data_IF_645232520841
#
_entry.id   IF_645232520841
#
_cell.length_a   1.000
_cell.length_b   1.000
_cell.length_c   1.000
_cell.angle_alpha   90.00
_cell.angle_beta   90.00
_cell.angle_gamma   90.00
#
_symmetry.space_group_name_H-M   'P 1'
#
loop_
_entity.id
_entity.type
_entity.pdbx_description
1 polymer ?
#
# COMPACT_ATOMS: atom_id res chain seq x y z
N UNK A 1 -9.95 -7.22 2.58
CA UNK A 1 -9.36 -7.38 1.51
C UNK A 1 -8.94 -5.78 1.28
N UNK A 2 -7.32 -5.39 0.26
CA UNK A 2 -6.94 -4.70 0.86
C UNK A 2 -7.23 -3.40 -0.52
N UNK A 3 -7.03 -2.39 0.51
CA UNK A 3 -7.57 -1.27 -0.42
C UNK A 3 -6.64 -1.37 -2.13
N UNK A 4 -5.10 -1.93 -2.37
CA UNK A 4 -5.28 -1.99 -3.55
C UNK A 4 -6.02 -3.13 -4.51
N UNK A 5 -6.38 -3.99 -3.59
CA UNK A 5 -7.60 -5.51 -4.00
C UNK A 5 -8.74 -4.20 -4.39
N UNK A 6 -9.46 -3.28 -4.03
CA UNK A 6 -10.44 -2.77 -3.86
C UNK A 6 -10.44 -1.79 -4.76
N UNK A 7 -9.34 -1.23 -4.95
CA UNK A 7 -9.29 -0.22 -5.88
C UNK A 7 -9.06 -0.52 -7.71
N UNK A 8 -8.30 -1.72 -7.82
CA UNK A 8 -7.97 -2.54 -9.41
C UNK A 8 -9.53 -3.16 -9.33
N UNK A 9 -10.16 -3.67 -8.09
CA UNK A 9 -11.70 -4.18 -8.47
C UNK A 9 -12.48 -3.04 -9.21
N UNK A 10 -12.55 -1.95 -8.01
CA UNK A 10 -13.26 -0.90 -9.13
C UNK A 10 -12.97 0.10 -10.34
N UNK A 11 -11.47 -0.27 -10.61
CA UNK A 11 -11.49 0.15 -11.97
C UNK A 11 -12.17 -0.44 -12.43
N UNK A 12 -11.54 -1.92 -12.73
CA UNK A 12 -12.12 -3.10 -14.19
C UNK A 12 -13.73 -3.31 -13.95
N UNK A 13 -14.24 -2.98 -12.83
CA UNK A 13 -15.84 -2.35 -12.80
C UNK A 13 -16.45 -1.43 -13.60
N UNK A 14 -15.28 -0.68 -14.13
CA UNK A 14 -15.93 1.08 -14.68
C UNK A 14 -15.51 2.33 -13.87
N UNK A 15 -15.75 1.34 -12.40
CA UNK A 15 -16.51 2.64 -11.63
C UNK A 15 -14.73 3.32 -11.15
N UNK A 16 -15.51 4.87 -10.63
CA UNK A 16 -14.92 6.11 -10.11
C UNK A 16 -14.19 6.01 -8.82
N UNK A 17 -13.63 7.62 -8.77
CA UNK A 17 -12.98 8.21 -8.08
C UNK A 17 -14.31 8.09 -6.79
N UNK A 18 -15.58 8.76 -6.97
CA UNK A 18 -16.90 8.54 -6.20
C UNK A 18 -16.95 7.79 -5.54
N UNK A 19 -17.45 6.23 -6.30
CA UNK A 19 -17.51 5.15 -5.90
C UNK A 19 -16.56 4.17 -4.74
N UNK A 20 -15.44 4.66 -5.05
CA UNK A 20 -14.68 4.49 -4.30
C UNK A 20 -14.40 5.25 -2.72
N UNK A 21 -14.84 6.23 -2.20
CA UNK A 21 -15.24 7.14 -1.65
C UNK A 21 -16.19 6.69 -0.89
N UNK A 22 -17.48 6.50 -1.57
CA UNK A 22 -18.55 5.78 -1.18
C UNK A 22 -18.30 4.58 -0.14
N UNK A 23 -17.70 3.74 -1.22
CA UNK A 23 -17.31 2.16 -0.16
C UNK A 23 -16.66 2.66 0.75
N UNK A 24 -15.62 3.04 0.62
CA UNK A 24 -15.13 3.08 2.02
C UNK A 24 -15.87 4.00 2.93
N UNK A 25 -16.54 5.42 3.20
CA UNK A 25 -17.49 5.66 3.62
C UNK A 25 -18.38 5.05 4.45
N UNK A 26 -18.78 3.88 3.52
CA UNK A 26 -20.22 2.95 3.89
C UNK A 26 -19.67 1.98 4.71
N UNK A 27 -18.53 1.02 4.32
CA UNK A 27 -17.47 -0.03 4.95
C UNK A 27 -17.18 0.65 6.52
N UNK A 28 -16.92 1.93 6.26
CA UNK A 28 -16.49 2.56 7.99
C UNK A 28 -17.67 2.83 8.82
N UNK A 29 -18.75 2.82 8.33
CA UNK A 29 -20.04 2.85 9.04
C UNK A 29 -20.79 1.79 9.40
N UNK A 30 -20.57 0.83 8.79
CA UNK A 30 -20.74 -0.57 8.87
C UNK A 30 -19.66 -1.36 10.07
N UNK A 31 -18.39 -0.76 10.05
CA UNK A 31 -17.22 -1.28 11.02
C UNK A 31 -17.93 -0.54 12.38
N UNK A 32 -17.98 0.84 12.14
CA UNK A 32 -18.56 1.15 13.89
C UNK A 32 -19.84 0.73 14.22
N UNK A 33 -20.67 0.49 13.54
CA UNK A 33 -21.97 -0.20 13.92
C UNK A 33 -22.01 -1.32 14.74
N UNK A 34 -20.94 -2.37 13.87
CA UNK A 34 -20.43 -3.44 14.48
C UNK A 34 -19.97 -3.16 15.67
N UNK A 35 -18.59 -2.66 15.90
CA UNK A 35 -17.97 -2.12 16.97
C UNK A 35 -18.78 -1.63 17.99
N UNK A 36 -19.67 -0.52 17.95
CA UNK A 36 -20.46 0.57 18.83
C UNK A 36 -21.78 0.49 19.06
N UNK A 37 -22.71 -0.49 18.14
CA UNK A 37 -23.79 -0.61 17.87
C UNK A 37 -24.03 0.84 17.06
N UNK A 38 -25.68 0.50 16.09
CA UNK A 38 -25.83 2.00 15.49
C UNK A 38 -25.90 3.34 15.56
N UNK A 39 -25.97 4.04 15.00
CA UNK A 39 -25.39 5.11 15.65
C UNK A 39 -26.68 6.06 17.04
N UNK A 40 -27.91 6.24 16.88
CA UNK A 40 -29.38 5.92 17.02
C UNK A 40 -29.17 5.19 18.42
N UNK A 41 -29.09 4.02 18.61
CA UNK A 41 -28.54 2.90 19.56
C UNK A 41 -26.93 2.24 20.05
N UNK A 42 -26.89 3.10 20.84
CA UNK A 42 -25.20 2.62 20.67
C UNK A 42 -25.43 1.32 21.75
N UNK A 43 -25.03 0.26 21.86
CA UNK A 43 -24.60 -0.78 22.25
C UNK A 43 -23.95 -0.07 23.78
N UNK A 44 -24.85 0.16 24.82
CA UNK A 44 -24.37 -0.11 26.26
C UNK A 44 -22.96 -0.91 26.74
N UNK A 45 -23.13 -2.40 26.86
CA UNK A 45 -21.86 -3.48 26.90
C UNK A 45 -20.69 -3.39 25.98
N UNK A 46 -20.95 -2.88 24.93
CA UNK A 46 -20.01 -2.67 23.89
C UNK A 46 -18.40 -2.59 24.62
N UNK A 47 -16.97 -3.24 24.25
CA UNK A 47 -15.93 -2.46 24.65
C UNK A 47 -15.74 -1.12 23.91
N UNK A 48 -16.32 -0.97 22.96
CA UNK A 48 -15.62 -0.44 21.94
C UNK A 48 -16.84 0.90 22.03
N UNK A 49 -16.14 2.20 22.21
CA UNK A 49 -17.09 3.91 22.16
C UNK A 49 -16.43 4.49 20.94
N UNK A 50 -17.38 4.83 20.70
CA UNK A 50 -16.85 5.91 19.28
C UNK A 50 -16.03 7.21 19.86
N UNK A 51 -14.88 7.39 18.84
CA UNK A 51 -14.78 8.40 19.36
C UNK A 51 -14.09 9.88 18.52
N UNK A 52 -15.62 9.99 17.73
CA UNK A 52 -15.16 11.48 16.72
C UNK A 52 -14.66 10.77 15.33
N UNK A 53 -14.47 11.85 14.62
CA UNK A 53 -14.43 11.34 13.19
C UNK A 53 -13.00 12.29 12.31
N UNK A 54 -12.14 11.47 11.74
CA UNK A 54 -11.07 12.44 11.17
C UNK A 54 -11.27 12.53 9.48
N UNK A 55 -10.88 13.48 8.79
CA UNK A 55 -10.38 13.59 7.34
C UNK A 55 -9.36 13.02 7.11
N UNK A 56 -9.05 12.00 5.89
CA UNK A 56 -7.90 11.30 5.51
C UNK A 56 -7.38 11.66 4.11
N UNK A 57 -6.48 11.90 3.78
CA UNK A 57 -5.94 12.48 2.38
C UNK A 57 -5.34 10.93 1.74
N UNK A 58 -5.98 10.11 0.90
CA UNK A 58 -5.43 8.92 0.41
C UNK A 58 -4.69 9.13 -1.01
N UNK A 59 -3.26 8.93 -1.49
CA UNK A 59 -3.19 9.02 -3.26
C UNK A 59 -3.49 7.38 -3.46
N UNK A 60 -4.09 7.15 -4.28
CA UNK A 60 -4.46 6.14 -4.78
C UNK A 60 -4.20 6.02 -6.09
N UNK A 61 -4.80 5.18 -7.29
CA UNK A 61 -4.74 5.12 -8.64
C UNK A 61 -5.75 6.10 -9.25
N UNK A 62 -6.80 6.13 -8.29
CA UNK A 62 -7.77 7.43 -8.98
C UNK A 62 -7.64 8.76 -8.56
N UNK A 63 -6.14 8.89 -8.29
CA UNK A 63 -5.79 9.79 -7.69
C UNK A 63 -6.11 10.38 -5.80
N UNK A 64 -5.94 11.71 -5.26
CA UNK A 64 -6.10 11.88 -3.99
C UNK A 64 -7.48 12.09 -3.73
N UNK A 65 -8.07 10.61 -3.28
CA UNK A 65 -8.98 11.07 -2.44
C UNK A 65 -9.45 11.42 -0.97
N UNK A 66 -10.07 11.80 -0.65
CA UNK A 66 -10.43 12.68 0.83
C UNK A 66 -11.67 11.79 1.49
N UNK A 67 -11.47 10.74 2.66
CA UNK A 67 -12.46 9.69 2.89
C UNK A 67 -12.34 10.79 4.61
N UNK A 68 -13.72 10.81 5.37
CA UNK A 68 -14.11 11.01 6.38
C UNK A 68 -14.51 9.39 7.16
N UNK A 69 -13.33 9.50 7.48
CA UNK A 69 -13.44 7.69 9.07
C UNK A 69 -13.38 8.20 10.15
N UNK A 70 -14.52 7.02 10.92
CA UNK A 70 -14.59 7.15 12.36
C UNK A 70 -13.22 6.24 13.11
N UNK A 71 -13.51 6.93 14.07
CA UNK A 71 -12.60 6.45 15.59
C UNK A 71 -13.42 5.68 16.43
N UNK A 72 -12.96 4.64 16.87
CA UNK A 72 -13.52 4.22 18.05
C UNK A 72 -12.16 4.25 18.92
N UNK A 73 -12.49 4.04 20.65
CA UNK A 73 -12.04 4.27 21.52
C UNK A 73 -12.09 2.74 22.18
N UNK A 74 -11.47 1.90 22.24
CA UNK A 74 -11.15 0.40 23.44
C UNK A 74 -11.27 1.10 24.82
N UNK A 75 -12.35 0.50 25.19
CA UNK A 75 -12.46 0.77 26.53
C UNK A 75 -11.79 0.29 27.76
N UNK A 76 -11.14 -1.13 27.27
CA UNK A 76 -10.14 -2.09 27.75
C UNK A 76 -8.56 -1.11 27.66
N UNK A 77 -8.44 -1.19 26.78
CA UNK A 77 -7.30 -0.54 26.56
C UNK A 77 -6.75 0.76 26.33
N UNK A 78 -8.01 1.61 26.65
CA UNK A 78 -8.08 3.25 26.11
C UNK A 78 -7.53 3.57 24.81
N UNK A 79 -6.81 2.53 24.04
CA UNK A 79 -6.94 2.89 22.59
C UNK A 79 -7.49 3.09 21.77
N UNK A 80 -6.96 4.67 20.73
CA UNK A 80 -7.93 5.03 19.71
C UNK A 80 -7.77 5.07 18.34
N UNK A 81 -8.44 3.06 17.60
CA UNK A 81 -8.10 3.26 16.53
C UNK A 81 -9.46 3.43 15.60
N UNK A 82 -8.71 3.02 14.02
CA UNK A 82 -9.63 3.53 12.99
C UNK A 82 -9.94 2.33 12.08
N UNK A 83 -11.10 1.52 12.72
CA UNK A 83 -11.38 0.54 12.44
C UNK A 83 -11.24 0.28 10.84
N UNK A 84 -11.75 1.16 9.60
CA UNK A 84 -11.35 1.43 8.47
C UNK A 84 -9.70 0.67 8.16
N UNK A 85 -9.21 1.49 9.18
CA UNK A 85 -7.47 1.19 8.16
C UNK A 85 -7.27 -0.06 8.40
N UNK A 86 -7.18 -0.38 9.38
CA UNK A 86 -7.12 -2.33 10.00
C UNK A 86 -7.88 -3.07 8.79
N UNK A 87 -9.67 -3.36 8.60
CA UNK A 87 -9.79 -3.56 7.26
C UNK A 87 -9.75 -3.51 6.08
N UNK A 88 -9.04 -2.46 5.66
CA UNK A 88 -8.72 -2.30 4.39
C UNK A 88 -6.88 -2.29 4.37
N UNK A 89 -6.29 -2.61 5.22
CA UNK A 89 -4.67 -2.67 5.03
C UNK A 89 -4.26 -1.60 4.78
N UNK A 90 -4.86 -0.04 5.27
CA UNK A 90 -4.17 1.00 4.92
C UNK A 90 -2.66 1.37 5.48
N UNK A 91 -1.57 1.51 4.59
CA UNK A 91 -0.90 1.93 4.74
C UNK A 91 -0.72 3.55 6.07
N UNK A 92 -0.48 3.25 7.22
CA UNK A 92 -0.30 3.82 8.01
C UNK A 92 0.20 5.33 8.14
N UNK A 93 -0.53 6.46 7.95
CA UNK A 93 0.46 7.52 8.50
C UNK A 93 0.55 7.80 6.81
N UNK A 94 0.92 6.85 5.96
CA UNK A 94 1.21 7.36 4.26
C UNK A 94 0.11 7.94 3.99
N UNK A 95 0.64 9.19 3.11
CA UNK A 95 -0.18 9.82 2.11
C UNK A 95 -1.00 8.32 0.89
N UNK A 96 0.48 8.08 -0.16
CA UNK A 96 0.35 7.47 -1.34
C UNK A 96 0.49 6.00 -1.21
N UNK A 97 -0.86 5.48 -1.49
CA UNK A 97 -1.40 3.68 -1.03
C UNK A 97 -0.72 2.84 -1.71
N UNK A 98 -0.30 1.60 -1.75
CA UNK A 98 0.66 0.65 -2.22
C UNK A 98 0.13 0.67 -3.74
N UNK A 99 -1.03 0.52 -3.77
CA UNK A 99 -1.71 0.44 -5.57
C UNK A 99 -1.01 1.80 -6.35
N UNK A 100 -0.68 3.04 -6.20
CA UNK A 100 -0.74 3.77 -6.87
C UNK A 100 1.29 3.89 -7.02
N UNK A 101 1.65 3.57 -5.33
CA UNK A 101 3.32 3.36 -5.21
C UNK A 101 3.41 1.91 -6.81
N UNK A 102 3.34 0.53 -6.78
CA UNK A 102 3.38 -0.50 -7.18
C UNK A 102 3.23 0.13 -8.74
N UNK A 103 2.22 1.01 -8.99
CA UNK A 103 2.17 2.02 -10.65
C UNK A 103 3.68 2.41 -11.05
N UNK A 104 3.97 3.30 -10.09
CA UNK A 104 5.01 4.51 -9.96
C UNK A 104 6.12 3.13 -10.00
N UNK A 105 6.40 1.67 -9.32
CA UNK A 105 7.52 1.32 -9.76
C UNK A 105 7.53 0.37 -10.88
N UNK A 106 6.41 -0.06 -11.59
CA UNK A 106 6.52 -0.34 -12.92
C UNK A 106 7.27 0.69 -13.78
N UNK A 107 6.40 1.76 -13.61
CA UNK A 107 6.98 2.49 -14.58
C UNK A 107 9.30 3.21 -13.99
N UNK A 108 9.31 3.06 -13.11
CA UNK A 108 10.68 3.26 -12.75
C UNK A 108 11.45 2.14 -13.07
N UNK A 109 11.29 0.72 -13.58
CA UNK A 109 11.91 -0.33 -13.98
C UNK A 109 12.26 0.33 -15.49
N UNK A 110 11.58 0.79 -16.22
CA UNK A 110 12.00 1.27 -17.49
C UNK A 110 12.57 2.87 -18.03
N UNK A 111 12.65 3.61 -17.00
CA UNK A 111 13.25 4.87 -16.85
C UNK A 111 13.61 5.52 -15.59
N UNK A 112 13.86 6.78 -15.86
CA UNK A 112 14.48 7.70 -14.73
C UNK A 112 13.19 7.75 -13.79
N UNK A 113 12.79 8.22 -12.80
CA UNK A 113 12.02 8.49 -11.43
C UNK A 113 11.39 9.68 -11.95
N UNK A 114 12.43 10.65 -12.95
CA UNK A 114 10.98 12.28 -13.69
C UNK A 114 10.56 11.54 -14.37
N UNK A 115 11.12 10.67 -15.79
CA UNK A 115 9.99 10.44 -16.60
C UNK A 115 8.64 9.37 -16.25
N UNK A 116 9.31 8.69 -15.31
CA UNK A 116 8.08 7.35 -14.50
C UNK A 116 6.81 8.74 -14.15
N UNK A 117 7.39 10.20 -13.33
CA UNK A 117 6.42 10.76 -12.55
C UNK A 117 5.43 11.49 -13.78
N UNK A 118 6.19 11.74 -14.88
CA UNK A 118 5.49 12.27 -16.49
C UNK A 118 4.72 11.19 -16.58
N UNK A 119 5.07 10.02 -16.88
CA UNK A 119 4.19 8.73 -17.54
C UNK A 119 2.99 9.07 -16.78
N UNK A 120 3.32 8.63 -15.15
CA UNK A 120 2.23 8.01 -14.00
C UNK A 120 1.20 9.36 -14.70
N UNK A 121 1.87 10.29 -14.45
CA UNK A 121 0.96 11.44 -14.24
C UNK A 121 -0.22 11.94 -15.24
N UNK A 122 0.01 11.26 -16.73
CA UNK A 122 -1.02 11.49 -18.00
C UNK A 122 -1.80 10.06 -17.15
N UNK A 123 -1.94 8.92 -16.36
CA UNK A 123 -3.10 8.27 -16.18
C UNK A 123 -3.45 8.11 -14.22
N UNK A 124 -3.01 9.49 -13.48
CA UNK A 124 -3.16 9.24 -12.56
C UNK A 124 -3.04 10.66 -11.89
N UNK A 125 -4.28 11.37 -10.86
CA UNK A 125 -4.02 13.12 -10.98
C UNK A 125 -3.16 12.93 -9.66
N UNK A 126 -3.00 13.50 -9.79
CA UNK A 126 -1.55 14.11 -8.34
C UNK A 126 -0.77 12.91 -8.01
N UNK A 127 0.11 12.57 -8.71
CA UNK A 127 1.35 11.47 -8.17
C UNK A 127 2.10 11.94 -7.41
N UNK A 128 2.52 10.62 -6.55
CA UNK A 128 4.16 10.65 -5.91
C UNK A 128 5.16 11.61 -6.18
N UNK A 129 5.54 12.12 -5.64
CA UNK A 129 6.64 13.13 -6.44
C UNK A 129 8.29 11.88 -6.51
N UNK A 130 9.07 12.07 -7.30
CA UNK A 130 9.90 11.16 -7.90
C UNK A 130 11.00 10.86 -6.01
N UNK A 131 11.05 11.44 -5.77
CA UNK A 131 11.84 11.61 -3.93
C UNK A 131 10.71 10.55 -3.09
N UNK A 132 9.49 10.43 -3.00
CA UNK A 132 8.17 9.38 -2.43
C UNK A 132 8.67 8.17 -3.03
N UNK A 133 8.77 7.85 -4.07
CA UNK A 133 8.83 7.05 -4.98
C UNK A 133 10.08 6.02 -4.86
N UNK A 134 11.43 7.05 -4.84
CA UNK A 134 12.57 6.28 -4.62
C UNK A 134 12.82 5.86 -3.04
N UNK A 135 12.11 6.38 -2.10
CA UNK A 135 12.14 6.02 -0.88
C UNK A 135 10.99 4.83 -1.12
N UNK A 136 10.38 4.75 -1.61
CA UNK A 136 9.20 3.21 -1.70
C UNK A 136 9.98 2.34 -2.18
N UNK A 137 10.76 2.32 -3.13
CA UNK A 137 11.58 1.39 -4.23
C UNK A 137 12.66 0.52 -2.90
N UNK A 138 12.90 1.89 -2.45
CA UNK A 138 14.24 1.67 -1.02
C UNK A 138 13.76 0.66 -0.13
N UNK A 139 12.65 0.88 0.31
CA UNK A 139 11.92 0.08 1.39
C UNK A 139 11.40 -1.54 1.00
N UNK A 140 10.78 -1.68 0.21
CA UNK A 140 10.22 -2.04 -0.69
C UNK A 140 11.79 -3.14 -1.16
N UNK A 141 12.38 -2.74 -1.99
CA UNK A 141 13.52 -3.88 -2.53
C UNK A 141 14.33 -4.45 -0.84
N UNK A 142 14.25 -3.60 0.49
CA UNK A 142 14.93 -3.99 1.67
C UNK A 142 14.64 -5.13 2.19
N UNK A 143 12.82 -5.07 1.79
CA UNK A 143 11.80 -6.11 2.52
C UNK A 143 12.18 -7.11 1.72
N UNK A 144 12.05 -7.06 0.16
CA UNK A 144 12.69 -8.19 -0.52
C UNK A 144 13.82 -9.16 -0.41
N UNK A 145 15.01 -8.26 -0.05
CA UNK A 145 16.26 -8.57 0.54
C UNK A 145 15.94 -9.52 1.78
N UNK A 146 15.05 -9.40 2.58
CA UNK A 146 15.30 -9.79 3.99
C UNK A 146 14.06 -11.02 3.75
N UNK A 147 13.31 -11.19 3.08
CA UNK A 147 12.54 -12.10 2.37
C UNK A 147 13.29 -13.76 1.75
N UNK A 148 14.60 -12.59 0.93
CA UNK A 148 15.33 -13.73 0.16
C UNK A 148 16.23 -14.21 1.14
N UNK A 149 17.05 -13.35 1.86
CA UNK A 149 17.44 -14.14 3.08
C UNK A 149 16.92 -14.83 4.12
N UNK A 150 16.04 -15.23 4.80
CA UNK A 150 15.18 -15.85 5.31
C UNK A 150 15.06 -17.22 4.60
N UNK A 151 14.83 -17.16 3.17
CA UNK A 151 14.84 -18.56 2.83
C UNK A 151 15.94 -19.55 2.42
N UNK A 152 15.63 -20.59 3.03
CA UNK A 152 16.61 -21.35 3.27
C UNK A 152 16.07 -22.23 1.32
N UNK A 153 17.62 -22.10 1.02
CA UNK A 153 17.27 -22.24 -0.41
C UNK A 153 18.32 -23.75 -0.85
N UNK A 154 17.93 -24.97 -1.44
CA UNK A 154 18.44 -25.87 -1.83
C UNK A 154 18.56 -25.80 -2.77
N UNK A 155 19.85 -25.89 -3.72
CA UNK A 155 20.24 -25.77 -5.41
C UNK A 155 21.14 -26.72 -5.38
N UNK A 156 20.67 -27.23 -7.02
CA UNK A 156 21.65 -28.20 -7.38
C UNK A 156 22.30 -28.01 -8.50
N UNK A 157 22.26 -26.26 -9.37
CA UNK A 157 23.16 -25.84 -10.24
C UNK A 157 23.10 -24.17 -10.07
N UNK A 158 23.89 -23.63 -10.13
CA UNK A 158 23.93 -22.43 -9.67
C UNK A 158 24.98 -21.55 -11.10
N UNK A 159 24.38 -20.95 -11.56
CA UNK A 159 24.67 -19.74 -12.87
C UNK A 159 25.30 -18.36 -11.98
N UNK A 160 26.40 -18.15 -12.00
CA UNK A 160 26.47 -16.54 -12.14
C UNK A 160 26.10 -15.66 -13.54
N UNK A 161 25.58 -14.57 -13.06
CA UNK A 161 25.30 -13.49 -14.15
C UNK A 161 26.22 -12.63 -13.85
N UNK A 162 26.79 -11.78 -14.87
CA UNK A 162 28.15 -10.56 -14.87
C UNK A 162 27.49 -9.30 -14.92
N UNK A 163 26.64 -8.74 -14.68
CA UNK A 163 25.90 -7.32 -14.90
C UNK A 163 26.35 -6.68 -13.91
N UNK A 164 27.14 -5.36 -14.97
CA UNK A 164 27.80 -4.34 -14.34
C UNK A 164 26.88 -3.36 -13.79
N UNK A 165 27.09 -2.64 -12.47
CA UNK A 165 26.76 -1.03 -11.95
C UNK A 165 27.92 -0.72 -11.98
N UNK A 166 27.63 0.71 -12.35
CA UNK A 166 28.05 1.85 -11.90
C UNK A 166 27.40 2.89 -11.36
N UNK A 167 28.24 2.88 -9.58
CA UNK A 167 27.76 4.04 -8.56
C UNK A 167 28.99 4.90 -8.53
N UNK A 168 28.25 6.12 -7.86
CA UNK A 168 28.67 7.16 -7.75
C UNK A 168 30.20 6.95 -6.83
N UNK A 169 30.22 5.88 -6.08
CA UNK A 169 31.39 5.88 -5.52
C UNK A 169 32.56 4.68 -5.92
N UNK A 170 32.19 3.70 -7.20
CA UNK A 170 32.91 3.04 -7.87
C UNK A 170 32.21 1.91 -9.02
N UNK A 171 32.39 1.17 -9.02
CA UNK A 171 31.42 -0.41 -9.44
C UNK A 171 31.22 -0.96 -8.68
N UNK A 172 29.67 -1.04 -8.44
CA UNK A 172 29.31 -1.70 -8.02
C UNK A 172 29.31 -3.08 -8.70
N UNK A 173 29.75 -4.38 -8.40
CA UNK A 173 29.68 -5.81 -8.61
C UNK A 173 29.28 -6.58 -7.39
N UNK A 174 27.69 -6.26 -7.79
CA UNK A 174 26.76 -7.62 -7.35
C UNK A 174 26.62 -9.33 -7.82
N UNK A 175 27.12 -9.94 -8.20
CA UNK A 175 27.01 -11.25 -8.88
C UNK A 175 25.57 -11.75 -8.73
N UNK A 176 24.50 -11.82 -9.46
CA UNK A 176 23.46 -12.32 -9.38
C UNK A 176 23.24 -13.62 -9.58
N UNK A 177 23.19 -14.41 -9.18
CA UNK A 177 23.04 -15.74 -8.94
C UNK A 177 21.60 -16.23 -9.46
N UNK A 178 21.62 -16.93 -10.85
CA UNK A 178 20.61 -17.55 -11.31
C UNK A 178 20.34 -18.79 -10.80
N UNK A 179 19.79 -19.55 -9.79
CA UNK A 179 19.41 -20.72 -9.02
C UNK A 179 18.43 -21.82 -10.35
N UNK A 180 18.56 -22.72 -10.62
CA UNK A 180 17.89 -23.81 -11.58
C UNK A 180 17.83 -24.66 -10.40
N UNK A 181 16.21 -25.05 -10.62
CA UNK A 181 16.10 -26.37 -9.34
C UNK A 181 16.30 -27.90 -10.17
N UNK A 182 16.67 -28.59 -10.41
CA UNK A 182 16.55 -30.07 -11.24
C UNK A 182 15.59 -30.57 -10.22
N UNK A 183 14.77 -31.25 -11.00
CA UNK A 183 13.86 -32.14 -10.02
C UNK A 183 14.23 -33.75 -10.90
N UNK A 184 14.87 -34.36 -9.64
CA UNK A 184 15.23 -35.53 -10.62
C UNK A 184 13.87 -36.60 -10.15
#
# INVERSE_FOLDING_TARGET
>A
MTLAALTQRIYEEGLGRADLVALLEDRDRELCNELCGPWYHPRKESRYRRAGRKRRLLGTRFGKISVRVRRVRDATTGEVVTPLWRDVQLDEGKVYQPDVIALAEQFTERMTYRDAREELGKVVVGVPSPRTVNRRVIEDGNLLNEAIRQREMVTGSVIPDGTMLHAKNGKLHDVNITLAVQVG
#
